data_IF_890594450705
#
_entry.id   IF_890594450705
#
_cell.length_a   1.000
_cell.length_b   1.000
_cell.length_c   1.000
_cell.angle_alpha   90.00
_cell.angle_beta   90.00
_cell.angle_gamma   90.00
#
_symmetry.space_group_name_H-M   'P 1'
#
loop_
_entity.id
_entity.type
_entity.pdbx_description
1 polymer ?
#
# COMPACT_ATOMS: atom_id res chain seq x y z
N UNK A 1 -35.96 49.84 -49.79
CA UNK A 1 -36.71 48.65 -49.73
C UNK A 1 -35.39 48.08 -48.85
N UNK A 2 -35.43 48.41 -47.69
CA UNK A 2 -34.34 48.05 -46.34
C UNK A 2 -35.09 46.89 -45.70
N UNK A 3 -34.29 46.00 -45.66
CA UNK A 3 -35.05 44.84 -45.39
C UNK A 3 -33.91 44.32 -43.57
N UNK A 4 -35.11 44.33 -42.96
CA UNK A 4 -34.20 44.14 -41.30
C UNK A 4 -34.26 42.62 -40.63
N UNK A 5 -33.50 41.85 -40.92
CA UNK A 5 -33.22 40.54 -40.32
C UNK A 5 -32.92 40.80 -38.82
N UNK A 6 -33.68 40.31 -38.34
CA UNK A 6 -34.23 40.22 -36.81
C UNK A 6 -33.29 38.42 -36.58
N UNK A 7 -31.72 38.80 -35.91
CA UNK A 7 -31.65 37.34 -35.26
C UNK A 7 -32.03 36.75 -33.98
N UNK A 8 -32.47 35.67 -33.73
CA UNK A 8 -32.60 35.18 -32.79
C UNK A 8 -31.80 34.00 -31.81
N UNK A 9 -31.10 34.36 -31.16
CA UNK A 9 -30.11 33.78 -30.30
C UNK A 9 -31.01 32.88 -29.08
N UNK A 10 -31.03 31.57 -29.41
CA UNK A 10 -31.62 31.20 -28.11
C UNK A 10 -30.39 30.77 -27.24
N UNK A 11 -30.88 30.47 -26.42
CA UNK A 11 -29.27 30.47 -25.08
C UNK A 11 -30.32 29.25 -24.68
N UNK A 12 -29.68 27.86 -24.86
CA UNK A 12 -29.42 26.93 -24.31
C UNK A 12 -28.91 27.16 -23.01
N UNK A 13 -28.89 26.57 -21.63
CA UNK A 13 -28.74 26.11 -20.84
C UNK A 13 -28.16 24.76 -20.38
N UNK A 14 -26.42 24.16 -20.38
CA UNK A 14 -26.12 22.56 -20.33
C UNK A 14 -26.38 22.94 -18.59
N UNK A 15 -26.81 21.72 -18.39
CA UNK A 15 -26.94 21.40 -17.38
C UNK A 15 -25.68 20.84 -16.47
N UNK A 16 -25.45 21.21 -15.12
CA UNK A 16 -24.18 21.26 -14.57
C UNK A 16 -23.89 19.41 -14.46
N UNK A 17 -23.01 18.85 -14.66
CA UNK A 17 -22.40 17.35 -14.46
C UNK A 17 -22.98 17.57 -13.34
N UNK A 18 -23.27 15.74 -13.26
CA UNK A 18 -23.47 14.91 -11.84
C UNK A 18 -22.80 14.89 -11.62
N UNK A 19 -22.53 14.37 -9.78
CA UNK A 19 -21.53 13.98 -9.71
C UNK A 19 -21.26 12.71 -9.30
N UNK A 20 -20.28 11.38 -9.71
CA UNK A 20 -20.10 10.07 -9.98
C UNK A 20 -20.44 9.55 -8.32
N UNK A 21 -21.59 9.47 -8.26
CA UNK A 21 -21.53 8.67 -6.92
C UNK A 21 -21.72 7.32 -6.86
N UNK A 22 -20.50 6.74 -5.71
CA UNK A 22 -19.83 5.20 -5.82
C UNK A 22 -20.91 4.77 -5.32
N UNK A 23 -21.80 2.78 -5.61
CA UNK A 23 -22.90 2.26 -5.68
C UNK A 23 -22.85 1.84 -4.12
N UNK A 24 -23.04 1.97 -2.89
CA UNK A 24 -23.15 1.34 -1.75
C UNK A 24 -23.52 0.05 -1.70
N UNK A 25 -22.07 -0.44 -1.37
CA UNK A 25 -22.27 -1.92 -1.06
C UNK A 25 -23.14 -2.92 0.63
N UNK A 26 -24.29 -2.65 0.55
CA UNK A 26 -24.53 -3.49 2.07
C UNK A 26 -23.53 -4.22 2.94
N UNK A 27 -22.98 -3.84 3.37
CA UNK A 27 -22.72 -4.65 5.06
C UNK A 27 -23.32 -5.31 5.62
N UNK A 28 -23.04 -6.83 5.99
CA UNK A 28 -24.18 -7.21 7.12
C UNK A 28 -22.96 -7.29 8.59
N UNK A 29 -23.19 -6.99 9.54
CA UNK A 29 -22.65 -6.76 11.06
C UNK A 29 -22.46 -8.19 10.80
N UNK A 30 -21.33 -8.51 11.49
CA UNK A 30 -21.12 -9.44 12.29
C UNK A 30 -20.25 -8.85 13.64
N UNK A 31 -21.05 -8.78 14.69
CA UNK A 31 -20.51 -8.20 16.15
C UNK A 31 -19.43 -9.36 16.68
N UNK A 32 -18.29 -8.83 17.10
CA UNK A 32 -17.09 -9.27 17.55
C UNK A 32 -16.61 -8.63 18.58
N UNK A 33 -17.23 -9.24 19.60
CA UNK A 33 -16.97 -8.64 20.93
C UNK A 33 -15.18 -9.09 20.94
N UNK A 34 -14.65 -7.72 21.39
CA UNK A 34 -13.29 -7.51 21.39
C UNK A 34 -13.02 -7.58 23.13
N UNK A 35 -12.21 -8.46 23.36
CA UNK A 35 -11.68 -8.46 24.81
C UNK A 35 -10.64 -7.74 24.88
N UNK A 36 -10.56 -6.45 25.80
CA UNK A 36 -9.64 -5.73 25.68
C UNK A 36 -8.49 -6.25 26.44
N UNK A 37 -7.42 -6.56 26.49
CA UNK A 37 -5.90 -7.00 26.97
C UNK A 37 -5.00 -5.81 26.60
N UNK A 38 -4.68 -5.34 27.33
CA UNK A 38 -3.74 -4.19 27.91
C UNK A 38 -2.51 -4.05 27.68
N UNK A 39 -2.27 -3.89 26.44
CA UNK A 39 -0.87 -3.89 25.00
C UNK A 39 0.23 -3.39 25.30
N UNK A 40 0.53 -2.45 26.55
CA UNK A 40 1.20 -1.44 26.98
C UNK A 40 2.33 -2.13 27.75
N UNK A 41 3.00 -3.88 28.23
CA UNK A 41 4.47 -4.27 28.65
C UNK A 41 4.69 -5.23 27.91
N UNK A 42 5.10 -5.66 27.12
CA UNK A 42 5.67 -6.41 26.31
C UNK A 42 6.60 -6.47 25.09
N UNK A 43 6.42 -4.64 24.67
CA UNK A 43 7.03 -4.62 22.90
C UNK A 43 8.66 -4.11 23.71
N UNK A 44 9.06 -4.26 24.32
CA UNK A 44 10.78 -4.02 24.31
C UNK A 44 11.85 -4.97 24.49
N UNK A 45 11.54 -6.09 25.03
CA UNK A 45 12.03 -7.47 25.20
C UNK A 45 12.15 -8.61 23.84
N UNK A 46 11.33 -8.07 22.82
CA UNK A 46 11.42 -9.36 21.53
C UNK A 46 11.92 -8.66 20.63
N UNK A 47 12.14 -7.80 20.12
CA UNK A 47 12.40 -6.84 18.65
C UNK A 47 13.83 -6.55 18.68
N UNK A 48 14.72 -6.79 19.54
CA UNK A 48 15.53 -6.45 19.82
C UNK A 48 16.84 -7.34 19.35
N UNK A 49 16.37 -8.58 19.36
CA UNK A 49 17.20 -10.01 19.39
C UNK A 49 17.43 -10.55 17.54
N UNK A 50 16.20 -10.09 16.90
CA UNK A 50 15.25 -10.77 15.55
C UNK A 50 16.23 -10.01 14.93
N UNK A 51 16.67 -8.23 14.48
CA UNK A 51 17.67 -7.35 14.11
C UNK A 51 18.88 -7.87 13.64
N UNK A 52 19.40 -8.39 15.18
CA UNK A 52 20.76 -8.88 15.20
C UNK A 52 20.76 -10.33 14.18
N UNK A 53 20.39 -10.70 14.19
CA UNK A 53 20.47 -12.10 13.68
C UNK A 53 20.76 -12.04 11.48
N UNK A 54 20.39 -10.89 11.42
CA UNK A 54 20.39 -10.84 9.72
C UNK A 54 21.40 -10.07 9.01
N UNK A 55 22.29 -9.76 10.01
CA UNK A 55 23.55 -9.03 9.51
C UNK A 55 25.13 -9.77 9.14
N UNK A 56 24.93 -10.79 9.66
CA UNK A 56 26.15 -11.33 9.88
C UNK A 56 25.98 -12.42 8.85
N UNK A 57 26.34 -12.57 7.58
CA UNK A 57 27.01 -13.49 6.57
C UNK A 57 27.29 -12.78 5.57
N UNK A 58 28.56 -12.53 5.67
CA UNK A 58 29.04 -12.23 4.27
C UNK A 58 30.66 -11.83 4.45
N UNK A 59 31.25 -12.76 5.14
CA UNK A 59 32.88 -12.71 5.04
C UNK A 59 33.58 -13.64 4.86
N UNK A 60 34.81 -12.93 3.88
CA UNK A 60 35.66 -13.83 3.22
C UNK A 60 35.64 -14.36 2.14
N UNK A 61 36.31 -13.69 1.19
CA UNK A 61 37.61 -13.98 0.52
C UNK A 61 38.42 -12.95 -0.41
N UNK A 62 39.35 -12.87 0.25
CA UNK A 62 40.74 -12.04 -0.15
C UNK A 62 41.19 -12.63 -1.08
N UNK A 63 41.38 -11.68 -2.30
CA UNK A 63 42.52 -11.50 -3.09
C UNK A 63 43.13 -10.28 -3.81
N UNK A 64 44.67 -10.56 -4.17
CA UNK A 64 44.84 -9.21 -4.13
C UNK A 64 45.29 -8.71 -5.20
N UNK A 65 45.61 -6.87 -5.30
CA UNK A 65 45.64 -5.85 -6.18
C UNK A 65 46.68 -6.21 -7.71
N UNK A 66 46.39 -6.58 -8.39
CA UNK A 66 46.70 -6.15 -9.84
C UNK A 66 46.67 -4.92 -9.95
N UNK A 67 47.78 -3.83 -10.00
CA UNK A 67 47.69 -2.97 -10.74
C UNK A 67 48.00 -2.43 -11.83
N UNK A 68 46.36 -2.05 -12.87
CA UNK A 68 46.52 -1.57 -14.05
C UNK A 68 45.96 0.07 -14.47
N UNK A 69 46.85 0.67 -14.80
CA UNK A 69 46.87 2.26 -14.67
C UNK A 69 46.37 2.59 -15.83
N UNK A 70 44.87 2.56 -15.64
CA UNK A 70 43.64 2.88 -16.55
C UNK A 70 43.63 4.40 -16.36
N UNK A 71 44.02 5.13 -17.53
CA UNK A 71 43.74 7.01 -17.51
C UNK A 71 42.41 7.33 -17.16
N UNK A 72 42.44 8.45 -16.94
CA UNK A 72 41.24 9.65 -16.48
C UNK A 72 40.54 10.10 -17.45
N UNK A 73 39.56 8.94 -17.83
CA UNK A 73 38.57 9.53 -19.09
C UNK A 73 37.87 10.46 -18.43
N UNK A 74 37.98 11.85 -18.54
CA UNK A 74 37.79 12.84 -18.48
C UNK A 74 35.89 12.74 -18.91
N UNK A 75 34.98 12.39 -18.39
CA UNK A 75 33.71 12.06 -18.83
C UNK A 75 32.93 13.82 -18.67
N UNK A 76 32.95 14.27 -19.74
CA UNK A 76 32.14 15.67 -20.27
C UNK A 76 31.17 15.29 -19.69
N UNK A 77 30.53 15.91 -18.60
CA UNK A 77 29.24 15.82 -18.23
C UNK A 77 28.34 16.64 -19.10
N UNK A 78 27.53 16.57 -20.24
CA UNK A 78 27.00 16.85 -21.29
C UNK A 78 26.24 17.99 -19.96
N UNK A 79 25.83 19.05 -20.94
CA UNK A 79 25.83 19.98 -20.03
C UNK A 79 24.08 20.40 -20.49
N UNK A 80 23.38 20.07 -19.58
CA UNK A 80 22.12 20.11 -19.72
C UNK A 80 21.58 21.64 -20.06
N UNK A 81 21.41 21.37 -21.45
CA UNK A 81 20.26 23.03 -21.80
C UNK A 81 19.24 22.40 -20.93
N UNK A 82 19.09 23.49 -19.99
CA UNK A 82 17.96 23.81 -19.13
C UNK A 82 16.55 24.63 -19.84
N UNK A 83 15.64 24.24 -20.22
CA UNK A 83 14.27 25.17 -20.81
C UNK A 83 13.13 23.85 -20.92
N UNK A 84 13.35 22.52 -19.63
CA UNK A 84 12.03 21.65 -19.76
C UNK A 84 11.50 21.71 -18.23
N UNK A 85 11.95 22.15 -16.97
CA UNK A 85 11.67 22.64 -15.84
C UNK A 85 10.56 23.09 -15.49
N UNK A 86 9.96 24.15 -16.07
CA UNK A 86 8.62 24.94 -15.65
C UNK A 86 7.66 23.89 -15.39
N UNK A 87 6.77 22.95 -16.52
CA UNK A 87 5.95 22.68 -16.64
C UNK A 87 5.28 21.37 -15.38
N UNK A 88 6.67 20.77 -14.52
CA UNK A 88 6.11 19.83 -13.77
C UNK A 88 5.55 20.56 -12.25
N UNK A 89 6.46 22.23 -12.23
CA UNK A 89 5.72 22.65 -11.08
C UNK A 89 4.59 22.96 -11.04
N UNK A 90 3.95 22.99 -12.54
CA UNK A 90 2.64 24.09 -12.61
C UNK A 90 1.58 23.11 -12.40
N UNK A 91 2.61 21.54 -13.09
CA UNK A 91 1.20 20.02 -12.80
C UNK A 91 1.13 19.89 -11.14
N UNK A 92 2.44 20.04 -10.81
CA UNK A 92 2.42 20.09 -9.12
C UNK A 92 1.69 20.82 -8.09
N UNK A 93 1.36 21.85 -8.80
CA UNK A 93 0.30 22.70 -8.57
C UNK A 93 -0.99 23.25 -8.65
N UNK A 94 -1.62 22.23 -9.60
CA UNK A 94 -2.67 21.27 -9.59
C UNK A 94 -3.07 20.89 -8.47
N UNK A 95 -3.42 21.94 -7.12
CA UNK A 95 -3.96 21.75 -5.77
C UNK A 95 -5.14 21.21 -5.85
N UNK A 96 -6.29 20.78 -7.00
CA UNK A 96 -7.11 20.14 -7.07
C UNK A 96 -7.66 18.65 -6.51
N UNK A 97 -8.01 18.43 -4.87
CA UNK A 97 -8.16 17.53 -4.75
C UNK A 97 -8.85 16.47 -5.09
N UNK A 98 -8.35 15.52 -5.49
CA UNK A 98 -9.64 14.44 -6.22
C UNK A 98 -10.54 14.53 -5.79
N UNK A 99 -10.66 13.80 -4.36
CA UNK A 99 -12.00 13.63 -3.25
C UNK A 99 -12.31 14.55 -2.50
N UNK A 100 -13.79 14.80 -2.89
CA UNK A 100 -14.73 16.06 -2.12
C UNK A 100 -14.41 15.74 -0.81
N UNK A 101 -14.44 16.79 0.19
CA UNK A 101 -14.70 16.77 1.56
C UNK A 101 -15.50 15.25 2.10
N UNK A 102 -15.04 15.59 3.37
CA UNK A 102 -15.82 14.18 3.98
C UNK A 102 -17.37 14.94 4.23
N UNK A 103 -18.61 13.98 4.34
CA UNK A 103 -19.89 14.47 4.57
C UNK A 103 -19.85 14.78 6.28
N UNK A 104 -20.53 15.68 6.58
CA UNK A 104 -20.59 15.74 8.41
C UNK A 104 -20.97 14.33 8.51
N UNK A 105 -22.21 13.72 8.14
CA UNK A 105 -23.17 12.39 8.36
C UNK A 105 -21.88 11.38 9.28
N UNK A 106 -20.86 11.42 7.69
CA UNK A 106 -19.85 10.22 8.01
C UNK A 106 -18.78 10.56 9.25
N UNK A 107 -18.76 11.74 9.60
CA UNK A 107 -18.16 12.47 10.67
C UNK A 107 -18.79 11.89 12.20
N UNK A 108 -20.27 12.36 12.33
CA UNK A 108 -20.97 11.86 13.23
C UNK A 108 -20.85 10.33 13.61
N UNK A 109 -20.61 9.60 12.81
CA UNK A 109 -20.55 8.10 12.32
C UNK A 109 -19.36 7.37 13.14
N UNK A 110 -18.19 8.54 13.49
CA UNK A 110 -17.06 8.09 14.06
C UNK A 110 -17.86 7.71 15.65
N UNK A 111 -16.40 6.61 16.23
CA UNK A 111 -16.71 6.12 17.71
C UNK A 111 -16.33 7.30 18.54
N UNK A 112 -15.61 8.20 17.79
CA UNK A 112 -15.67 9.79 18.58
C UNK A 112 -15.57 10.91 17.93
N UNK A 113 -16.38 11.21 17.74
CA UNK A 113 -16.72 12.56 16.34
C UNK A 113 -15.61 13.58 17.35
N UNK A 114 -16.38 13.94 18.27
CA UNK A 114 -15.22 15.28 18.97
C UNK A 114 -14.06 14.85 18.54
N UNK A 115 -13.38 14.11 18.61
CA UNK A 115 -11.78 14.19 18.26
C UNK A 115 -11.77 14.53 16.18
N UNK A 116 -12.66 14.09 15.83
CA UNK A 116 -12.53 13.58 14.59
C UNK A 116 -12.75 15.09 14.18
N UNK A 117 -13.36 15.98 14.61
CA UNK A 117 -14.01 17.35 14.55
C UNK A 117 -12.66 18.48 14.49
N UNK A 118 -11.94 17.60 15.56
CA UNK A 118 -10.79 19.14 16.16
C UNK A 118 -9.71 18.95 14.20
N UNK A 119 -9.70 17.98 13.60
CA UNK A 119 -8.95 18.23 12.35
C UNK A 119 -9.80 17.99 10.65
N UNK A 120 -9.32 18.77 10.24
CA UNK A 120 -9.67 19.06 9.04
C UNK A 120 -9.09 17.74 8.21
N UNK A 121 -10.58 17.80 7.04
CA UNK A 121 -9.73 16.84 5.93
C UNK A 121 -8.50 17.25 5.27
N UNK A 122 -8.00 18.08 5.45
CA UNK A 122 -6.85 18.49 5.02
C UNK A 122 -5.69 18.18 5.52
N UNK A 123 -5.39 18.18 7.07
CA UNK A 123 -4.77 17.84 8.34
C UNK A 123 -5.26 15.89 7.99
N UNK A 124 -5.92 15.57 7.80
CA UNK A 124 -5.84 14.11 7.86
C UNK A 124 -5.63 13.62 6.62
N UNK A 125 -5.76 13.99 5.48
CA UNK A 125 -5.17 13.17 4.24
C UNK A 125 -6.55 12.66 3.84
N UNK A 126 -6.13 11.38 2.87
CA UNK A 126 -6.88 10.43 1.82
C UNK A 126 -6.77 9.35 2.55
N UNK A 127 -5.50 9.03 2.63
CA UNK A 127 -5.01 7.63 3.11
C UNK A 127 -3.59 7.81 4.13
N UNK A 128 -3.03 6.76 4.60
CA UNK A 128 -1.93 6.58 5.04
C UNK A 128 -0.95 5.07 4.40
N UNK A 129 0.28 5.16 4.98
CA UNK A 129 0.77 3.72 4.56
C UNK A 129 1.97 4.26 5.45
N UNK A 130 2.44 2.90 5.71
CA UNK A 130 3.51 2.51 6.86
C UNK A 130 4.20 2.27 6.16
N UNK A 131 5.92 2.60 6.38
CA UNK A 131 6.94 2.72 5.79
C UNK A 131 7.74 1.07 6.11
N UNK A 132 7.60 0.35 5.23
CA UNK A 132 8.41 -0.99 5.59
C UNK A 132 9.76 -0.67 6.20
N UNK A 133 11.04 0.34 6.18
CA UNK A 133 12.04 0.57 7.20
C UNK A 133 12.13 1.09 8.15
N UNK A 134 11.36 2.25 8.17
CA UNK A 134 11.38 2.77 9.49
C UNK A 134 9.82 3.09 10.16
N UNK A 135 8.82 2.56 9.91
CA UNK A 135 7.71 1.80 10.62
C UNK A 135 6.82 3.77 10.49
N UNK A 136 7.55 4.66 9.94
CA UNK A 136 6.95 5.52 10.20
C UNK A 136 5.43 5.81 9.47
N UNK A 137 4.54 6.78 10.27
CA UNK A 137 3.27 6.44 9.18
C UNK A 137 3.56 7.84 8.05
N UNK A 138 3.02 7.93 6.68
CA UNK A 138 2.76 9.12 5.73
C UNK A 138 1.45 9.03 5.08
N UNK A 139 1.46 10.28 5.49
CA UNK A 139 -0.42 10.53 5.23
C UNK A 139 0.05 10.61 3.55
N UNK A 140 -1.25 10.42 2.61
CA UNK A 140 -1.50 10.43 1.61
C UNK A 140 -2.52 11.40 1.23
N UNK A 141 -2.36 11.79 -0.16
CA UNK A 141 -3.31 13.22 -1.05
C UNK A 141 -3.60 12.67 -2.15
N UNK A 142 -4.88 12.53 -2.42
CA UNK A 142 -4.79 12.09 -4.05
C UNK A 142 -5.57 13.51 -4.90
N UNK A 143 -4.77 13.73 -5.69
CA UNK A 143 -4.61 15.01 -6.35
C UNK A 143 -5.27 14.60 -7.36
N UNK A 144 -6.32 15.35 -8.48
CA UNK A 144 -6.52 15.62 -9.78
C UNK A 144 -5.19 15.64 -10.63
N UNK A 145 -5.82 14.81 -11.89
CA UNK A 145 -4.65 14.96 -12.97
C UNK A 145 -3.56 13.66 -13.53
N UNK A 146 -1.94 14.22 -13.90
CA UNK A 146 -1.55 13.37 -13.92
C UNK A 146 -0.36 12.36 -13.00
N UNK A 147 -0.24 13.11 -11.80
CA UNK A 147 0.27 12.76 -10.79
C UNK A 147 -0.40 12.75 -8.94
N UNK A 148 -1.34 11.59 -9.35
CA UNK A 148 -2.10 11.43 -8.10
C UNK A 148 -2.09 11.58 -6.81
N UNK A 149 -0.39 11.04 -6.45
CA UNK A 149 -0.17 11.15 -4.83
C UNK A 149 1.42 12.06 -4.79
N UNK A 150 1.78 12.84 -6.06
CA UNK A 150 3.11 13.39 -6.34
C UNK A 150 4.04 12.50 -5.79
N UNK A 151 4.75 12.84 -4.92
CA UNK A 151 6.21 11.91 -4.50
C UNK A 151 5.99 10.74 -3.80
N UNK A 152 6.02 9.78 -3.55
CA UNK A 152 5.88 9.03 -2.66
C UNK A 152 6.75 8.40 -1.82
N UNK A 153 7.41 9.22 -1.01
CA UNK A 153 8.69 8.53 -0.33
C UNK A 153 8.28 8.99 1.50
N UNK A 154 9.00 8.25 2.02
CA UNK A 154 8.72 8.23 3.33
C UNK A 154 9.01 9.48 4.22
N UNK A 155 8.67 10.11 4.60
CA UNK A 155 8.77 11.93 4.95
C UNK A 155 10.32 11.42 6.11
N UNK A 156 10.15 10.67 6.65
CA UNK A 156 11.62 10.36 7.63
C UNK A 156 13.09 9.61 7.01
N UNK A 157 12.58 8.59 6.12
CA UNK A 157 13.88 7.87 5.94
C UNK A 157 13.97 7.94 4.46
N UNK A 158 13.10 8.87 3.54
CA UNK A 158 13.51 8.76 2.32
C UNK A 158 12.97 7.12 1.38
N UNK A 159 12.92 6.45 2.01
CA UNK A 159 12.47 5.11 1.57
C UNK A 159 10.93 5.71 0.24
N UNK A 160 11.21 5.14 -1.06
CA UNK A 160 10.16 5.08 -1.66
C UNK A 160 9.39 3.86 -1.39
N UNK A 161 8.01 3.86 -1.32
CA UNK A 161 6.68 3.02 -1.76
C UNK A 161 7.13 1.51 -2.10
N UNK A 162 7.52 0.37 -1.76
CA UNK A 162 7.40 -0.42 -2.37
C UNK A 162 6.11 -1.80 -1.98
N UNK A 163 6.06 -2.89 -2.53
CA UNK A 163 5.52 -3.92 -2.03
C UNK A 163 5.72 -4.73 -0.69
N UNK A 164 6.66 -4.19 0.17
CA UNK A 164 6.47 -4.65 1.52
C UNK A 164 5.88 -3.76 2.59
N UNK A 165 5.79 -2.63 1.93
CA UNK A 165 5.26 -1.62 2.85
C UNK A 165 3.50 -1.41 3.18
N UNK A 166 2.59 -1.33 3.89
CA UNK A 166 1.65 -1.47 4.26
C UNK A 166 0.86 0.22 3.91
N UNK A 167 -0.34 0.05 2.83
CA UNK A 167 -1.00 1.10 2.61
C UNK A 167 -2.88 1.09 3.09
N UNK A 168 -2.99 2.23 3.75
CA UNK A 168 -4.91 2.26 3.67
C UNK A 168 -5.29 1.77 2.12
N UNK A 169 -6.66 1.74 2.48
CA UNK A 169 -7.45 1.12 0.76
C UNK A 169 -7.17 2.34 -0.16
N UNK A 170 -7.05 3.64 -0.01
CA UNK A 170 -6.48 4.33 -1.02
C UNK A 170 -5.34 4.00 -2.29
N UNK A 171 -4.61 3.12 -1.50
CA UNK A 171 -3.57 2.77 -2.03
C UNK A 171 -3.88 0.70 -2.22
N UNK A 172 -4.00 0.16 -3.32
CA UNK A 172 -3.63 -1.29 -3.17
C UNK A 172 -3.23 -1.46 -3.92
N UNK A 173 -1.92 -2.59 -4.11
CA UNK A 173 -1.54 -3.06 -5.10
C UNK A 173 -1.81 -3.79 -5.59
N UNK A 174 -1.43 -3.67 -7.20
CA UNK A 174 -1.96 -4.68 -8.16
C UNK A 174 -1.15 -5.59 -8.85
N UNK A 175 -1.49 -6.95 -8.96
CA UNK A 175 -0.06 -8.10 -9.54
C UNK A 175 0.29 -7.79 -10.54
N UNK A 176 1.28 -7.76 -11.34
CA UNK A 176 1.85 -7.91 -12.57
C UNK A 176 1.10 -8.50 -13.28
N UNK A 177 1.30 -8.17 -14.29
CA UNK A 177 0.12 -8.79 -16.09
C UNK A 177 -1.57 -8.42 -15.35
N UNK A 178 -1.80 -7.58 -14.72
CA UNK A 178 -3.08 -7.08 -14.84
C UNK A 178 -2.62 -6.13 -15.43
N UNK A 179 -3.96 -5.90 -16.65
CA UNK A 179 -4.01 -5.01 -17.80
C UNK A 179 -5.19 -4.23 -18.26
N UNK A 180 -6.21 -5.34 -17.28
CA UNK A 180 -7.92 -5.05 -17.63
C UNK A 180 -8.44 -4.65 -16.61
N UNK A 181 -8.82 -3.28 -16.52
CA UNK A 181 -9.58 -2.52 -15.55
C UNK A 181 -11.00 -2.06 -16.20
N UNK A 182 -11.91 -1.89 -15.14
CA UNK A 182 -12.93 -1.40 -15.44
C UNK A 182 -13.10 -0.13 -15.97
N UNK A 183 -14.10 0.17 -17.30
CA UNK A 183 -14.18 1.16 -17.79
C UNK A 183 -14.67 2.31 -16.82
N UNK A 184 -13.71 3.75 -16.43
CA UNK A 184 -13.91 4.86 -15.92
C UNK A 184 -15.76 5.31 -16.52
N UNK A 185 -16.51 5.96 -15.42
CA UNK A 185 -17.41 6.71 -16.17
C UNK A 185 -17.10 7.96 -16.59
N UNK A 186 -18.12 7.99 -17.38
CA UNK A 186 -17.64 9.59 -18.60
C UNK A 186 -17.41 10.43 -17.54
N UNK A 187 -16.29 11.37 -17.41
CA UNK A 187 -16.31 12.56 -17.06
C UNK A 187 -15.19 11.88 -15.52
N UNK A 188 -15.49 10.45 -15.25
CA UNK A 188 -14.60 10.36 -13.95
C UNK A 188 -12.93 9.53 -14.51
N UNK A 189 -11.85 9.87 -13.54
CA UNK A 189 -10.59 9.58 -14.30
C UNK A 189 -10.38 8.23 -13.76
N UNK A 190 -9.41 7.77 -14.09
CA UNK A 190 -9.01 6.55 -14.17
C UNK A 190 -8.13 6.45 -12.87
N UNK A 191 -8.69 5.25 -12.53
CA UNK A 191 -8.37 5.18 -10.69
C UNK A 191 -6.99 3.86 -10.36
N UNK A 192 -6.29 4.30 -11.02
CA UNK A 192 -4.73 3.55 -11.42
C UNK A 192 -3.80 4.48 -11.86
N UNK A 193 -2.29 3.87 -11.28
CA UNK A 193 -1.17 4.40 -10.94
C UNK A 193 0.31 3.65 -10.86
N UNK A 194 0.96 3.75 -11.47
CA UNK A 194 2.45 3.40 -10.76
C UNK A 194 3.61 4.47 -10.73
N UNK A 195 4.18 4.16 -9.55
CA UNK A 195 5.03 4.58 -9.31
C UNK A 195 6.46 4.53 -9.26
N UNK A 196 7.09 5.33 -9.71
CA UNK A 196 8.94 5.67 -10.05
C UNK A 196 9.61 4.68 -9.08
N UNK A 197 10.66 3.68 -9.43
CA UNK A 197 11.25 3.68 -8.11
C UNK A 197 12.37 4.15 -8.22
N UNK A 198 12.75 5.35 -8.67
CA UNK A 198 13.95 6.06 -8.21
C UNK A 198 13.64 7.61 -7.64
N UNK A 199 12.26 7.93 -8.40
CA UNK A 199 12.12 9.09 -7.15
C UNK A 199 10.91 9.16 -6.74
N UNK A 200 10.12 7.99 -6.79
CA UNK A 200 8.76 8.24 -6.09
C UNK A 200 7.88 8.71 -6.78
N UNK A 201 7.85 9.49 -7.77
CA UNK A 201 6.77 10.29 -8.44
C UNK A 201 5.49 9.12 -9.02
N UNK A 202 4.30 9.40 -7.99
CA UNK A 202 3.33 8.67 -9.04
C UNK A 202 2.39 9.34 -9.91
N UNK A 203 2.47 8.29 -11.40
CA UNK A 203 1.73 8.87 -12.14
C UNK A 203 0.66 7.84 -12.68
N UNK A 204 -0.55 8.62 -13.14
CA UNK A 204 -1.60 8.02 -13.39
C UNK A 204 -1.58 7.49 -14.91
N UNK A 205 -2.06 6.03 -14.59
CA UNK A 205 -2.42 5.11 -15.91
C UNK A 205 -2.96 5.84 -16.94
N UNK A 206 -2.50 5.77 -18.16
CA UNK A 206 -3.84 5.78 -19.63
C UNK A 206 -4.29 4.82 -19.66
N UNK A 207 -5.52 4.83 -20.13
CA UNK A 207 -6.26 3.65 -20.54
C UNK A 207 -7.17 3.84 -21.88
N UNK A 208 -6.69 2.78 -22.52
CA UNK A 208 -7.31 2.75 -24.03
C UNK A 208 -8.56 1.54 -23.89
N UNK A 209 -9.95 2.12 -24.09
CA UNK A 209 -10.91 1.21 -23.98
C UNK A 209 -11.18 0.75 -22.41
N UNK A 210 -11.05 -0.98 -22.16
CA UNK A 210 -10.36 -1.60 -20.98
C UNK A 210 -8.99 -2.02 -20.53
N UNK A 211 -8.43 -1.30 -21.23
CA UNK A 211 -7.06 -1.70 -21.09
C UNK A 211 -6.01 -0.66 -20.34
N UNK A 212 -5.72 -0.92 -19.61
CA UNK A 212 -4.55 0.00 -18.77
C UNK A 212 -3.18 -0.02 -19.24
N UNK A 213 -2.68 1.00 -19.74
CA UNK A 213 -0.66 1.10 -20.47
C UNK A 213 -0.71 1.41 -19.31
N UNK A 214 1.11 0.86 -18.81
CA UNK A 214 1.80 1.31 -17.86
C UNK A 214 3.33 1.18 -18.33
N UNK A 215 3.24 1.21 -19.75
CA UNK A 215 4.36 1.09 -20.41
C UNK A 215 5.17 2.08 -21.18
N UNK A 216 6.53 2.31 -21.30
CA UNK A 216 6.62 3.35 -22.24
C UNK A 216 6.79 5.14 -21.61
N UNK A 217 5.82 4.85 -20.32
CA UNK A 217 5.62 6.30 -19.09
C UNK A 217 6.58 6.65 -18.62
N UNK A 218 7.78 8.03 -19.56
CA UNK A 218 8.66 8.28 -18.86
C UNK A 218 8.56 9.74 -17.33
N UNK A 219 9.50 9.25 -16.59
CA UNK A 219 9.21 10.21 -15.21
C UNK A 219 9.49 11.27 -15.41
N UNK A 220 8.49 12.17 -15.47
CA UNK A 220 8.67 13.77 -15.42
C UNK A 220 9.97 14.17 -14.74
N UNK A 221 10.01 13.54 -13.13
CA UNK A 221 11.04 14.23 -12.36
C UNK A 221 12.55 13.70 -12.90
N UNK A 222 12.47 12.34 -12.55
CA UNK A 222 14.15 11.83 -12.77
C UNK A 222 14.37 11.35 -14.65
N UNK A 223 13.38 11.02 -15.52
CA UNK A 223 13.10 11.04 -16.66
C UNK A 223 13.43 9.64 -16.95
N UNK A 224 13.67 8.79 -16.16
CA UNK A 224 13.48 7.18 -16.37
C UNK A 224 12.49 6.56 -16.93
N UNK A 225 12.27 5.67 -18.04
CA UNK A 225 11.49 5.15 -19.02
C UNK A 225 11.03 3.94 -17.86
N UNK A 226 9.35 3.75 -18.01
CA UNK A 226 8.83 2.27 -17.34
C UNK A 226 8.94 1.64 -18.40
N UNK A 227 8.79 0.40 -18.36
CA UNK A 227 9.51 -1.03 -18.95
C UNK A 227 8.03 -1.81 -18.64
N UNK A 228 7.22 -1.04 -17.65
CA UNK A 228 5.93 -2.23 -17.03
C UNK A 228 6.30 -2.83 -15.72
N UNK A 229 8.21 -2.63 -15.56
CA UNK A 229 8.68 -3.15 -13.93
C UNK A 229 8.49 -1.86 -12.50
N UNK A 230 7.40 -0.98 -12.91
CA UNK A 230 7.26 -0.07 -11.96
C UNK A 230 6.04 -0.62 -11.04
N UNK A 231 6.35 -0.52 -9.28
CA UNK A 231 5.26 -1.07 -8.81
C UNK A 231 4.22 -0.19 -9.14
N UNK A 232 2.56 -0.89 -9.13
CA UNK A 232 1.40 -0.75 -9.60
C UNK A 232 0.25 -0.34 -8.55
N UNK A 233 -0.77 0.29 -8.43
CA UNK A 233 -1.62 0.60 -7.13
C UNK A 233 -2.90 0.97 -7.86
N UNK A 234 -4.07 0.34 -7.36
CA UNK A 234 -5.35 0.61 -7.88
C UNK A 234 -5.29 2.07 -6.48
N UNK A 235 -5.86 2.55 -6.79
CA UNK A 235 -6.89 4.37 -6.41
C UNK A 235 -8.02 3.85 -5.68
N UNK A 236 -8.40 3.38 -4.38
CA UNK A 236 -9.21 2.73 -3.85
C UNK A 236 -10.43 4.02 -2.96
N UNK A 237 -10.92 3.40 -2.10
CA UNK A 237 -12.31 4.46 -1.43
C UNK A 237 -11.02 4.85 -0.32
N UNK A 238 -10.97 6.54 0.30
CA UNK A 238 -10.50 7.19 1.05
C UNK A 238 -11.54 6.99 1.83
N UNK A 239 -12.74 6.89 2.17
CA UNK A 239 -13.79 7.33 3.06
C UNK A 239 -12.94 6.16 4.54
N UNK A 240 -13.12 5.23 4.53
CA UNK A 240 -12.78 4.30 6.04
C UNK A 240 -11.57 5.06 6.57
N UNK A 241 -10.49 5.73 6.34
CA UNK A 241 -9.50 6.50 6.69
C UNK A 241 -9.68 7.72 6.97
N UNK A 242 -10.55 8.50 6.39
CA UNK A 242 -11.48 9.61 6.94
C UNK A 242 -12.29 9.23 7.89
N UNK A 243 -13.02 8.57 8.10
CA UNK A 243 -14.17 8.12 8.73
C UNK A 243 -13.10 8.00 10.40
N UNK A 244 -11.96 6.88 10.37
CA UNK A 244 -11.11 6.25 11.23
C UNK A 244 -10.00 6.63 11.38
N UNK A 245 -8.95 7.50 10.83
CA UNK A 245 -7.44 7.19 11.02
C UNK A 245 -7.13 6.24 11.98
N UNK A 246 -7.43 6.42 13.54
CA UNK A 246 -6.55 5.48 14.30
C UNK A 246 -7.06 3.98 14.15
N UNK A 247 -8.02 3.94 13.60
CA UNK A 247 -8.74 3.05 13.30
C UNK A 247 -7.59 2.28 12.41
N UNK A 248 -7.91 2.84 11.57
CA UNK A 248 -7.02 2.60 10.09
C UNK A 248 -5.97 2.25 10.51
N UNK A 249 -5.04 2.73 11.05
CA UNK A 249 -3.79 2.80 11.34
C UNK A 249 -3.51 1.53 12.57
N UNK A 250 -4.35 1.48 13.18
CA UNK A 250 -3.92 -0.07 13.86
C UNK A 250 -4.68 -1.03 13.31
N UNK A 251 -5.23 -0.97 12.18
CA UNK A 251 -5.37 -2.27 11.14
C UNK A 251 -4.31 -2.43 10.46
N UNK A 252 -3.60 -1.30 10.29
CA UNK A 252 -2.45 -1.71 9.23
C UNK A 252 -1.26 -2.53 9.99
N UNK A 253 -1.29 -1.91 11.36
CA UNK A 253 -0.07 -2.74 12.18
C UNK A 253 -0.46 -3.89 12.14
N UNK A 254 -1.60 -4.44 12.79
CA UNK A 254 -2.15 -5.52 12.87
C UNK A 254 -1.86 -6.35 11.53
N UNK A 255 -2.41 -6.37 10.34
CA UNK A 255 -2.12 -6.60 9.12
C UNK A 255 -0.56 -6.77 8.90
N UNK A 256 0.21 -6.28 9.36
CA UNK A 256 1.81 -6.08 9.53
C UNK A 256 2.54 -6.91 10.18
N UNK A 257 1.76 -7.24 11.61
CA UNK A 257 2.16 -8.27 12.11
C UNK A 257 1.50 -9.73 11.62
N UNK A 258 0.51 -9.94 11.03
CA UNK A 258 0.06 -10.77 10.61
C UNK A 258 0.96 -11.19 9.52
N UNK A 259 1.62 -10.52 8.32
CA UNK A 259 2.21 -10.74 7.41
C UNK A 259 3.78 -11.37 7.91
N UNK A 260 4.10 -10.98 9.23
CA UNK A 260 5.56 -11.24 9.40
C UNK A 260 5.23 -12.11 10.50
N UNK A 261 4.05 -12.65 10.79
CA UNK A 261 3.83 -14.02 11.24
C UNK A 261 3.74 -15.27 10.12
N UNK A 262 3.15 -14.87 9.22
CA UNK A 262 3.33 -16.05 7.92
C UNK A 262 4.58 -16.06 7.43
N UNK A 263 4.87 -14.77 7.73
CA UNK A 263 7.07 -15.20 6.73
C UNK A 263 7.64 -15.96 7.77
N UNK A 264 7.70 -15.86 8.85
CA UNK A 264 8.20 -16.67 10.23
C UNK A 264 7.81 -17.67 9.83
N UNK A 265 6.36 -18.25 9.66
CA UNK A 265 5.93 -19.40 9.39
C UNK A 265 6.37 -20.06 8.38
N UNK A 266 6.51 -19.89 6.97
CA UNK A 266 7.18 -19.98 6.00
C UNK A 266 8.62 -20.22 6.00
N UNK A 267 9.49 -19.48 6.84
CA UNK A 267 11.00 -19.85 6.67
C UNK A 267 11.24 -21.11 8.02
N UNK A 268 10.32 -21.18 9.14
CA UNK A 268 10.11 -22.47 9.73
C UNK A 268 9.86 -23.93 8.88
N UNK A 269 9.15 -23.75 8.09
CA UNK A 269 8.59 -25.10 7.48
C UNK A 269 9.80 -24.91 6.28
N UNK A 270 10.50 -24.11 5.75
CA UNK A 270 11.62 -24.32 4.42
C UNK A 270 12.91 -24.79 4.64
N UNK A 271 12.96 -24.49 6.49
CA UNK A 271 14.54 -25.09 6.90
C UNK A 271 13.91 -26.12 8.10
N UNK A 272 13.06 -26.82 7.61
CA UNK A 272 12.65 -28.12 8.47
C UNK A 272 13.59 -29.15 7.62
N UNK A 273 14.18 -29.17 6.55
CA UNK A 273 15.17 -30.44 6.38
C UNK A 273 16.63 -29.86 6.74
N UNK A 274 17.08 -28.57 6.46
CA UNK A 274 18.21 -27.93 6.96
C UNK A 274 18.71 -28.16 8.78
N UNK A 275 17.76 -28.52 9.57
CA UNK A 275 18.03 -28.91 10.86
C UNK A 275 18.48 -30.09 11.48
N UNK A 276 19.53 -29.79 11.54
CA UNK A 276 20.40 -31.04 11.62
C UNK A 276 19.34 -31.59 13.05
N UNK A 277 19.57 -33.31 13.17
CA UNK A 277 18.73 -34.48 13.22
C UNK A 277 18.35 -34.06 14.63
N UNK A 278 17.85 -33.63 15.37
CA UNK A 278 18.07 -33.11 16.82
C UNK A 278 18.38 -34.20 17.88
N UNK A 279 19.99 -34.20 17.99
CA UNK A 279 20.05 -35.07 18.93
C UNK A 279 20.24 -35.67 19.71
N UNK A 280 18.55 -35.18 20.16
CA UNK A 280 17.76 -35.81 21.14
C UNK A 280 17.79 -37.09 20.82
N UNK A 281 19.01 -38.04 20.44
CA UNK A 281 18.99 -39.54 20.95
C UNK A 281 18.75 -39.72 22.15
N UNK A 282 17.30 -39.43 22.79
CA UNK A 282 17.09 -40.16 23.76
C UNK A 282 17.41 -41.71 23.50
N UNK A 283 18.42 -41.95 23.94
CA UNK A 283 18.69 -43.21 23.96
C UNK A 283 17.87 -44.10 25.16
N UNK A 284 16.72 -44.09 25.38
CA UNK A 284 15.86 -45.16 25.94
C UNK A 284 16.02 -46.31 26.18
N UNK A 285 17.08 -46.63 26.97
CA UNK A 285 17.23 -47.83 27.79
C UNK A 285 17.17 -47.36 29.25
N UNK A 286 16.28 -48.17 29.80
CA UNK A 286 15.64 -48.08 31.35
C UNK A 286 14.50 -46.93 31.37
N UNK A 287 13.28 -47.12 31.29
CA UNK A 287 12.33 -46.68 31.51
C UNK A 287 11.20 -47.85 32.28
N UNK A 288 11.34 -48.83 33.06
CA UNK A 288 10.59 -49.82 33.64
C UNK A 288 9.03 -49.85 33.75
N UNK A 289 8.09 -49.85 33.07
CA UNK A 289 6.27 -49.67 33.08
C UNK A 289 6.20 -49.90 34.16
N UNK A 290 6.11 -49.27 35.55
CA UNK A 290 4.96 -49.86 36.38
C UNK A 290 3.52 -49.75 36.02
N UNK A 291 2.46 -50.27 35.78
CA UNK A 291 1.62 -50.27 35.45
C UNK A 291 0.45 -49.11 36.71
N UNK A 292 -0.30 -48.37 35.92
CA UNK A 292 -1.12 -47.90 36.62
C UNK A 292 -2.86 -47.47 35.48
N UNK A 293 -3.27 -48.78 36.01
CA UNK A 293 -4.96 -48.51 36.07
C UNK A 293 -5.40 -47.31 34.93
N UNK A 294 -6.26 -48.01 33.91
CA UNK A 294 -7.10 -47.83 32.82
C UNK A 294 -8.11 -46.81 34.17
N UNK A 295 -8.09 -45.20 33.39
CA UNK A 295 -9.55 -44.81 33.38
C UNK A 295 -9.66 -44.02 32.44
N UNK A 296 -11.27 -44.92 31.85
CA UNK A 296 -11.61 -44.64 30.62
C UNK A 296 -12.22 -42.80 30.52
N UNK A 297 -11.69 -42.12 29.97
CA UNK A 297 -12.18 -40.46 29.60
C UNK A 297 -12.86 -40.96 28.29
N UNK A 298 -14.55 -41.24 27.88
CA UNK A 298 -15.07 -41.13 27.05
C UNK A 298 -15.14 -39.75 26.13
N UNK A 299 -14.30 -39.40 25.20
CA UNK A 299 -14.42 -38.65 24.56
C UNK A 299 -15.28 -38.69 23.83
N UNK A 300 -15.95 -37.62 23.73
CA UNK A 300 -17.31 -37.50 23.01
C UNK A 300 -16.60 -36.70 21.24
N UNK A 301 -17.37 -37.33 20.26
CA UNK A 301 -16.81 -36.73 19.15
C UNK A 301 -17.73 -35.65 18.65
N UNK A 302 -16.66 -35.03 18.30
CA UNK A 302 -16.62 -33.56 17.62
C UNK A 302 -16.64 -34.00 16.22
N UNK A 303 -18.02 -33.76 15.33
CA UNK A 303 -18.02 -34.13 13.97
C UNK A 303 -17.13 -33.44 13.59
N UNK A 304 -16.71 -33.57 12.25
CA UNK A 304 -15.91 -32.45 11.21
C UNK A 304 -17.30 -31.54 10.59
N UNK A 305 -17.42 -30.03 10.58
CA UNK A 305 -17.83 -29.27 10.15
C UNK A 305 -17.57 -29.04 8.85
N UNK A 306 -18.21 -29.90 7.81
CA UNK A 306 -18.26 -29.58 5.61
C UNK A 306 -18.32 -28.08 5.62
N UNK A 307 -17.24 -27.47 5.21
CA UNK A 307 -17.04 -26.25 4.24
C UNK A 307 -18.16 -26.49 2.83
N UNK A 308 -18.69 -25.72 3.05
CA UNK A 308 -19.20 -25.74 1.37
C UNK A 308 -19.04 -24.05 1.04
N UNK A 309 -18.88 -24.27 0.13
CA UNK A 309 -18.79 -22.92 -1.23
C UNK A 309 -19.76 -22.50 -1.45
N UNK A 310 -19.67 -21.11 -0.72
CA UNK A 310 -21.28 -20.10 -1.23
C UNK A 310 -20.79 -19.59 -2.81
N UNK A 311 -21.36 -19.67 -3.72
CA UNK A 311 -21.47 -18.86 -5.09
C UNK A 311 -22.10 -17.58 -4.61
#
# INVERSE_FOLDING_TARGET
>A
MITRCTLIITSTAASPPQPCSSPHHIMRDLDRKSNVLHAKRLSLAVTSRLSSFFEKADTTDTSPPSKSRTTPHRLTKPQRTGSGLPILQEDFDSRILAELPTEPDLIEDNDYPNLRALRTDEDIGDGLWLCSHCRHENILRHYKGAFPFKHVRCNRCNHIICSYCHTSAILSPIPYGMIHARTPHVGCEVRYCHICPTCGLSHRAEQEGATLDFYGAKCADCGITSWGDWPRYHIGNHEPYRRDPDATFAALVDQRAADASRLAFQWVIANVESRPASLLGYTGSDFTVRGADNESIQSGGMEPLAWSPCG
#
